data_IF_792869102433
#
_entry.id   IF_792869102433
#
_cell.length_a   1.000
_cell.length_b   1.000
_cell.length_c   1.000
_cell.angle_alpha   90.00
_cell.angle_beta   90.00
_cell.angle_gamma   90.00
#
_symmetry.space_group_name_H-M   'P 1'
#
loop_
_entity.id
_entity.type
_entity.pdbx_description
1 polymer ?
#
# COMPACT_ATOMS: atom_id res chain seq x y z
N UNK A 1 4.34 -3.24 8.50
CA UNK A 1 3.19 -4.31 8.01
C UNK A 1 2.81 -4.78 9.34
N UNK A 2 1.14 -4.81 9.31
CA UNK A 2 -0.03 -5.31 10.42
C UNK A 2 -0.13 -6.41 10.31
N UNK A 3 -0.49 -7.27 11.37
CA UNK A 3 -1.27 -8.13 11.32
C UNK A 3 -2.29 -8.43 12.20
N UNK A 4 -3.46 -9.23 11.64
CA UNK A 4 -4.80 -9.42 12.80
C UNK A 4 -4.48 -10.09 13.84
N UNK A 5 -4.36 -10.40 14.55
CA UNK A 5 -4.49 -11.42 16.13
C UNK A 5 -6.32 -11.86 16.19
N UNK A 6 -6.25 -13.46 15.79
CA UNK A 6 -7.58 -13.46 15.92
C UNK A 6 -7.16 -14.47 17.50
N UNK A 7 -8.72 -13.99 18.23
CA UNK A 7 -9.01 -15.01 19.48
C UNK A 7 -9.93 -16.05 19.12
N UNK A 8 -9.74 -17.46 19.32
CA UNK A 8 -10.52 -18.09 18.85
C UNK A 8 -11.67 -18.05 20.78
N UNK A 9 -12.92 -17.46 20.64
CA UNK A 9 -13.31 -17.78 21.74
C UNK A 9 -14.60 -19.26 21.22
N UNK A 10 -14.31 -19.78 21.97
CA UNK A 10 -15.34 -21.24 21.93
C UNK A 10 -16.32 -20.90 22.60
N UNK A 11 -17.45 -20.28 22.17
CA UNK A 11 -18.76 -20.93 22.85
C UNK A 11 -19.43 -21.83 22.99
N UNK A 12 -19.64 -22.39 24.37
CA UNK A 12 -20.42 -23.42 24.06
C UNK A 12 -21.88 -23.40 24.73
N UNK A 13 -22.47 -23.52 23.61
CA UNK A 13 -23.42 -23.73 23.66
C UNK A 13 -24.19 -25.12 23.83
N UNK A 14 -24.58 -25.26 25.25
CA UNK A 14 -25.20 -26.29 25.51
C UNK A 14 -27.07 -26.03 25.14
N UNK A 15 -27.46 -27.59 24.14
CA UNK A 15 -28.93 -26.94 24.04
C UNK A 15 -29.40 -28.64 24.65
N UNK A 16 -30.04 -28.41 25.25
CA UNK A 16 -30.96 -29.33 25.64
C UNK A 16 -32.33 -29.62 24.91
N UNK A 17 -32.35 -30.81 24.62
CA UNK A 17 -33.56 -31.22 23.22
C UNK A 17 -33.74 -32.49 24.41
N UNK A 18 -35.21 -32.51 24.42
CA UNK A 18 -36.15 -33.39 24.76
C UNK A 18 -36.08 -34.67 23.97
N UNK A 19 -36.82 -36.09 24.38
CA UNK A 19 -36.83 -37.42 23.94
C UNK A 19 -38.47 -37.28 23.57
N UNK A 20 -38.73 -37.83 22.24
CA UNK A 20 -39.66 -38.80 22.67
C UNK A 20 -39.36 -39.75 21.95
N UNK A 21 -39.96 -40.89 22.33
CA UNK A 21 -39.55 -42.69 21.88
C UNK A 21 -40.64 -42.66 20.81
N UNK A 22 -39.78 -43.23 19.49
CA UNK A 22 -40.85 -44.13 18.88
C UNK A 22 -39.85 -45.94 18.66
N UNK A 23 -40.39 -46.69 19.05
CA UNK A 23 -39.59 -48.39 18.93
C UNK A 23 -39.91 -49.19 17.27
N UNK A 24 -39.21 -49.45 16.60
CA UNK A 24 -39.70 -50.44 15.44
C UNK A 24 -38.35 -51.32 15.77
N UNK A 25 -38.41 -52.90 15.95
CA UNK A 25 -37.67 -53.71 16.02
C UNK A 25 -37.38 -53.79 14.17
N UNK A 26 -35.97 -54.47 13.53
CA UNK A 26 -35.45 -55.74 13.19
C UNK A 26 -33.77 -55.82 12.83
N UNK A 27 -33.43 -57.03 12.72
CA UNK A 27 -32.03 -57.44 12.74
C UNK A 27 -31.36 -57.30 12.07
N UNK A 28 -30.20 -57.58 11.97
CA UNK A 28 -28.85 -58.36 11.62
C UNK A 28 -28.18 -57.33 10.82
N UNK A 29 -27.02 -57.41 11.73
CA UNK A 29 -25.66 -57.78 11.41
C UNK A 29 -24.63 -57.40 10.04
N UNK A 30 -24.19 -56.69 10.37
CA UNK A 30 -22.47 -57.10 9.96
C UNK A 30 -21.41 -55.68 10.19
N UNK A 31 -20.33 -55.94 11.24
CA UNK A 31 -19.03 -55.28 11.68
C UNK A 31 -18.86 -54.40 10.32
N UNK A 32 -18.45 -52.85 10.36
CA UNK A 32 -17.64 -52.55 9.27
C UNK A 32 -17.45 -50.96 10.32
N UNK A 33 -16.07 -50.93 11.31
CA UNK A 33 -15.97 -49.97 11.48
C UNK A 33 -15.30 -49.13 10.29
N UNK A 34 -15.86 -48.16 9.89
CA UNK A 34 -15.77 -47.15 9.08
C UNK A 34 -15.41 -46.16 9.70
N UNK A 35 -14.19 -45.63 10.12
CA UNK A 35 -13.19 -44.74 10.72
C UNK A 35 -13.95 -43.11 9.85
N UNK A 36 -14.65 -42.66 10.21
CA UNK A 36 -14.97 -41.24 9.42
C UNK A 36 -13.76 -40.71 10.07
N UNK A 37 -12.54 -41.14 8.95
CA UNK A 37 -12.13 -39.51 8.92
C UNK A 37 -12.51 -38.76 8.50
N UNK A 38 -13.12 -37.89 9.45
CA UNK A 38 -13.35 -36.34 9.10
C UNK A 38 -12.37 -35.65 7.93
N UNK A 39 -12.76 -35.85 6.53
CA UNK A 39 -12.27 -35.06 5.82
C UNK A 39 -12.77 -33.69 5.77
N UNK A 40 -12.37 -32.72 6.76
CA UNK A 40 -12.07 -31.22 6.77
C UNK A 40 -11.85 -30.73 5.39
N UNK A 41 -12.42 -30.43 4.60
CA UNK A 41 -12.20 -30.03 3.64
C UNK A 41 -11.58 -28.56 3.89
N UNK A 42 -10.00 -28.06 3.72
CA UNK A 42 -9.68 -27.15 4.15
C UNK A 42 -10.39 -26.39 2.73
N UNK A 43 -11.26 -25.70 3.53
CA UNK A 43 -11.78 -24.45 2.53
C UNK A 43 -10.21 -23.50 2.44
N UNK A 44 -9.90 -23.33 0.73
CA UNK A 44 -8.99 -22.69 0.45
C UNK A 44 -8.74 -21.46 1.23
N UNK A 45 -8.28 -21.25 2.67
CA UNK A 45 -7.79 -20.15 3.31
C UNK A 45 -7.19 -19.22 2.75
N UNK A 46 -7.74 -18.11 2.16
CA UNK A 46 -6.73 -16.93 1.12
C UNK A 46 -6.92 -15.89 2.18
N UNK A 47 -5.26 -15.88 2.11
CA UNK A 47 -4.53 -14.13 2.93
C UNK A 47 -4.58 -13.42 2.23
N UNK A 48 -5.64 -12.01 3.12
CA UNK A 48 -5.61 -10.73 1.89
C UNK A 48 -4.46 -9.81 2.80
N UNK A 49 -4.10 -9.36 2.19
CA UNK A 49 -2.75 -8.41 1.92
C UNK A 49 -3.55 -6.89 1.27
N UNK A 50 -3.52 -5.81 1.69
CA UNK A 50 -3.53 -4.58 1.26
C UNK A 50 -2.86 -3.63 1.82
N UNK A 51 -2.72 -2.81 0.87
CA UNK A 51 -2.13 -1.13 1.47
C UNK A 51 -1.11 -0.16 0.46
N UNK A 52 0.04 -0.37 0.76
CA UNK A 52 1.18 0.39 0.75
C UNK A 52 1.93 0.30 -1.08
N UNK A 53 1.84 0.73 -1.83
CA UNK A 53 2.43 0.03 -3.13
C UNK A 53 4.43 0.27 -2.71
N UNK A 54 4.75 1.11 -1.76
CA UNK A 54 6.03 0.79 -1.23
C UNK A 54 6.51 -0.55 -1.01
N UNK A 55 5.96 -1.02 0.31
CA UNK A 55 5.71 -2.30 0.73
C UNK A 55 5.25 -3.53 -0.38
N UNK A 56 4.52 -3.03 -1.40
CA UNK A 56 3.95 -4.64 -2.37
C UNK A 56 5.16 -4.98 -3.03
N UNK A 57 6.26 -4.55 -3.34
CA UNK A 57 7.09 -5.28 -3.98
C UNK A 57 7.70 -6.07 -3.35
N UNK A 58 7.93 -6.23 -1.96
CA UNK A 58 8.63 -7.22 -1.07
C UNK A 58 7.45 -7.86 -0.63
N UNK A 59 6.50 -7.60 -0.50
CA UNK A 59 5.56 -8.53 0.14
C UNK A 59 4.68 -9.61 -1.43
N UNK A 60 5.03 -8.97 -2.24
CA UNK A 60 4.56 -9.95 -3.65
C UNK A 60 5.39 -10.80 -3.24
N UNK A 61 6.75 -10.59 -3.11
CA UNK A 61 7.47 -11.59 -3.41
C UNK A 61 7.66 -12.70 -2.58
N UNK A 62 7.42 -12.37 -1.25
CA UNK A 62 7.39 -13.48 0.28
C UNK A 62 6.34 -14.02 -0.09
N UNK A 63 5.10 -13.13 -0.96
CA UNK A 63 3.66 -14.14 -1.07
C UNK A 63 3.99 -15.31 -1.70
N UNK A 64 4.53 -15.00 -2.88
CA UNK A 64 4.34 -16.11 -3.84
C UNK A 64 5.27 -17.35 -3.57
N UNK A 65 6.68 -17.14 -2.61
CA UNK A 65 7.76 -17.88 -1.98
C UNK A 65 6.54 -18.73 -1.32
N UNK A 66 5.57 -18.19 -0.78
CA UNK A 66 5.13 -18.81 0.68
C UNK A 66 4.08 -19.90 -0.08
N UNK A 67 3.50 -18.72 -1.13
CA UNK A 67 2.32 -20.15 -2.18
C UNK A 67 2.73 -21.29 -2.27
N UNK A 68 3.78 -21.30 -2.80
CA UNK A 68 5.25 -22.17 -3.52
C UNK A 68 5.47 -23.13 -2.68
N UNK A 69 5.65 -22.76 -0.93
CA UNK A 69 6.00 -23.57 -0.23
C UNK A 69 4.54 -24.42 1.05
N UNK A 70 3.72 -23.34 1.02
CA UNK A 70 2.69 -24.02 1.81
C UNK A 70 1.15 -24.61 0.76
N UNK A 71 1.34 -23.91 -0.21
CA UNK A 71 0.23 -23.85 -1.24
C UNK A 71 -1.13 -23.22 -0.40
N UNK A 72 -1.16 -22.64 0.42
CA UNK A 72 -1.91 -21.75 0.92
C UNK A 72 -1.96 -20.43 0.00
N UNK A 73 -3.07 -19.78 -0.42
CA UNK A 73 -3.37 -18.56 -1.56
C UNK A 73 -3.18 -17.28 -0.45
N UNK A 74 -2.36 -16.19 -1.42
CA UNK A 74 -2.23 -15.27 -0.67
C UNK A 74 -2.40 -14.01 -2.15
N UNK A 75 -3.44 -13.10 -1.43
CA UNK A 75 -3.62 -12.08 -2.55
C UNK A 75 -3.03 -10.24 -2.09
N UNK A 76 -2.38 -9.85 -2.67
CA UNK A 76 -1.77 -8.64 -2.57
C UNK A 76 -2.19 -7.55 -3.39
N UNK A 77 -2.88 -6.47 -2.46
CA UNK A 77 -3.57 -5.41 -3.03
C UNK A 77 -2.83 -4.16 -3.20
N UNK A 78 -2.85 -3.08 -3.72
CA UNK A 78 -2.77 -1.53 -3.39
C UNK A 78 -3.81 -0.98 -3.31
N UNK A 79 -3.65 0.11 -2.30
CA UNK A 79 -4.60 1.31 -2.27
C UNK A 79 -3.87 2.28 -1.06
N UNK A 80 -2.97 1.98 -1.05
CA UNK A 80 -1.77 2.93 -0.26
C UNK A 80 -2.21 2.66 1.31
N UNK A 81 -1.09 2.93 1.80
CA UNK A 81 -1.29 2.93 3.17
C UNK A 81 -2.55 2.81 3.73
N UNK A 82 -2.86 4.90 3.78
CA UNK A 82 -4.26 4.91 4.23
C UNK A 82 -5.35 4.12 3.66
N UNK A 83 -5.67 3.69 2.88
CA UNK A 83 -6.58 3.07 2.25
C UNK A 83 -6.48 1.84 2.66
N UNK A 84 -5.27 0.75 2.47
CA UNK A 84 -5.11 -0.22 3.31
C UNK A 84 -5.43 -0.10 4.97
N UNK A 85 -5.11 0.95 5.93
CA UNK A 85 -5.70 0.83 7.04
C UNK A 85 -7.23 0.69 7.47
N UNK A 86 -7.94 1.58 6.18
CA UNK A 86 -9.42 1.48 6.17
C UNK A 86 -10.14 -0.08 5.74
N UNK A 87 -9.49 -0.98 4.98
CA UNK A 87 -9.83 -2.15 5.00
C UNK A 87 -9.30 -3.06 6.28
N UNK A 88 -8.45 -2.81 6.59
CA UNK A 88 -7.93 -3.48 7.52
C UNK A 88 -8.58 -3.64 9.03
N UNK A 89 -8.72 -2.33 9.24
CA UNK A 89 -9.84 -1.87 10.51
C UNK A 89 -10.99 -2.12 10.74
N UNK A 90 -11.66 -2.70 9.01
CA UNK A 90 -13.10 -3.09 9.25
C UNK A 90 -13.47 -4.92 8.88
N UNK A 91 -11.61 -5.58 9.09
CA UNK A 91 -11.20 -6.86 9.08
C UNK A 91 -11.53 -7.37 7.58
N UNK A 92 -11.02 -6.68 6.60
CA UNK A 92 -11.42 -6.91 5.48
C UNK A 92 -10.12 -7.83 4.95
N UNK A 93 -8.75 -7.22 5.39
CA UNK A 93 -7.49 -7.81 5.27
C UNK A 93 -7.10 -8.39 6.37
N UNK A 94 -6.26 -9.54 6.38
CA UNK A 94 -5.44 -10.12 7.36
C UNK A 94 -4.33 -9.34 7.59
N UNK A 95 -3.46 -8.68 6.57
CA UNK A 95 -2.51 -8.12 6.71
C UNK A 95 -2.02 -6.60 6.03
N UNK A 96 -1.60 -5.68 6.66
CA UNK A 96 -2.00 -4.42 6.30
C UNK A 96 -0.31 -3.92 5.64
N UNK A 97 0.25 -3.34 4.71
CA UNK A 97 1.19 -2.93 3.90
C UNK A 97 1.29 -1.37 4.45
N UNK A 98 2.38 -1.21 5.19
CA UNK A 98 2.60 0.35 5.64
C UNK A 98 3.59 0.95 5.58
N UNK A 99 3.80 2.15 5.08
CA UNK A 99 4.84 2.97 4.66
C UNK A 99 5.12 4.33 5.80
N UNK A 100 4.32 4.23 6.73
CA UNK A 100 4.06 5.02 7.75
C UNK A 100 3.49 4.05 8.72
N UNK A 101 4.49 4.51 10.14
CA UNK A 101 3.42 4.24 11.52
C UNK A 101 2.42 4.28 11.27
N UNK A 102 1.19 3.62 11.77
CA UNK A 102 -0.33 3.39 11.95
C UNK A 102 -0.39 5.14 13.00
N UNK A 103 -1.84 5.56 12.57
CA UNK A 103 -1.90 7.23 12.81
C UNK A 103 -2.99 6.51 14.29
N UNK A 104 -2.88 7.89 15.10
CA UNK A 104 -3.90 7.99 16.16
C UNK A 104 -5.51 7.38 15.38
N UNK A 105 -6.28 8.44 14.66
CA UNK A 105 -7.46 8.14 14.26
C UNK A 105 -7.62 6.30 13.75
N UNK A 106 -6.26 5.71 12.90
CA UNK A 106 -6.27 4.81 12.89
C UNK A 106 -6.29 3.64 13.30
N UNK A 107 -5.79 3.74 14.93
CA UNK A 107 -5.92 3.21 16.15
C UNK A 107 -7.66 2.90 16.79
N UNK A 108 -7.72 4.26 16.42
CA UNK A 108 -9.36 4.32 17.03
C UNK A 108 -9.83 3.52 16.47
N UNK A 109 -10.16 3.75 14.93
CA UNK A 109 -11.28 2.66 14.37
C UNK A 109 -10.93 0.99 14.35
N UNK A 110 -9.56 0.81 14.41
CA UNK A 110 -9.11 -0.54 14.65
C UNK A 110 -9.72 -1.53 16.14
N UNK A 111 -9.73 -0.51 17.00
CA UNK A 111 -10.12 -0.76 18.61
C UNK A 111 -11.62 -0.70 18.11
N UNK A 112 -12.03 0.40 17.64
CA UNK A 112 -13.72 0.41 17.67
C UNK A 112 -14.07 -1.58 17.23
N UNK A 113 -13.74 -1.79 16.24
CA UNK A 113 -14.02 -2.55 15.52
C UNK A 113 -13.24 -4.21 15.92
N UNK A 114 -12.63 -4.05 16.87
CA UNK A 114 -11.88 -5.08 18.12
C UNK A 114 -10.80 -6.00 17.07
N UNK A 115 -10.42 -5.08 16.25
CA UNK A 115 -9.09 -5.52 15.43
C UNK A 115 -8.15 -5.46 16.35
N UNK A 116 -7.34 -6.32 16.90
CA UNK A 116 -6.27 -6.74 17.87
C UNK A 116 -5.11 -7.00 16.68
N UNK A 117 -4.00 -5.94 16.61
CA UNK A 117 -2.66 -6.06 15.60
C UNK A 117 -1.09 -6.40 16.26
N UNK A 118 0.01 -6.48 15.51
CA UNK A 118 1.18 -6.46 15.96
C UNK A 118 1.87 -5.52 14.86
N UNK A 119 2.86 -4.60 14.99
CA UNK A 119 3.39 -4.07 14.18
C UNK A 119 5.20 -4.67 13.74
N UNK A 120 5.39 -4.88 12.36
CA UNK A 120 6.14 -5.24 12.56
C UNK A 120 7.05 -4.54 11.12
N UNK A 121 8.13 -3.84 11.66
CA UNK A 121 9.27 -3.39 10.99
C UNK A 121 10.06 -4.58 9.63
N UNK A 122 9.83 -3.73 8.60
CA UNK A 122 10.87 -4.69 7.77
C UNK A 122 11.88 -4.48 7.00
N UNK A 123 11.93 -3.00 6.86
CA UNK A 123 12.98 -2.33 5.95
C UNK A 123 12.84 -0.89 6.20
N UNK A 124 13.92 -0.38 5.68
CA UNK A 124 13.74 1.33 5.34
C UNK A 124 13.79 1.32 4.24
N UNK A 125 12.99 2.31 3.48
CA UNK A 125 12.55 2.61 2.13
C UNK A 125 13.07 4.69 1.84
N UNK A 126 13.72 4.72 0.41
CA UNK A 126 13.90 5.83 0.08
C UNK A 126 13.08 6.58 -0.96
N UNK A 127 12.97 7.76 -0.84
CA UNK A 127 11.72 8.17 -1.82
C UNK A 127 12.76 8.73 -2.79
N UNK A 128 12.50 8.80 -3.90
CA UNK A 128 13.38 9.53 -5.05
C UNK A 128 12.28 10.56 -5.98
N UNK A 129 12.89 11.53 -6.69
CA UNK A 129 12.18 12.12 -7.67
C UNK A 129 13.41 11.63 -8.71
N UNK A 130 11.99 12.15 -9.71
CA UNK A 130 12.46 11.12 -10.88
C UNK A 130 11.88 12.50 -12.21
N UNK A 131 12.35 12.26 -13.39
CA UNK A 131 11.84 12.85 -14.52
C UNK A 131 12.37 11.99 -15.79
N UNK A 132 11.32 11.74 -16.58
CA UNK A 132 11.58 11.62 -17.94
C UNK A 132 12.91 11.45 -18.41
N UNK A 133 13.49 9.97 -19.00
CA UNK A 133 14.56 9.89 -19.68
C UNK A 133 15.32 11.33 -20.79
N UNK A 134 14.30 11.55 -21.48
CA UNK A 134 14.81 12.52 -22.16
C UNK A 134 14.70 14.09 -22.01
N UNK A 135 14.60 14.08 -20.45
CA UNK A 135 15.13 15.60 -19.70
C UNK A 135 16.78 15.95 -19.96
N UNK A 136 16.53 16.50 -20.63
CA UNK A 136 18.09 16.62 -20.77
C UNK A 136 18.66 18.34 -20.01
N UNK A 137 17.82 18.59 -19.27
CA UNK A 137 18.16 20.38 -18.60
C UNK A 137 18.50 20.32 -16.93
N UNK A 138 17.55 19.53 -16.46
CA UNK A 138 17.37 19.10 -14.88
C UNK A 138 18.50 18.18 -14.82
N UNK A 139 19.86 18.92 -14.07
CA UNK A 139 21.07 17.87 -13.36
C UNK A 139 20.60 17.29 -11.74
N UNK A 140 19.81 18.66 -11.30
CA UNK A 140 19.83 18.69 -9.72
C UNK A 140 18.78 19.37 -9.88
N UNK A 141 18.09 19.49 -8.11
CA UNK A 141 16.65 20.28 -8.37
C UNK A 141 16.84 20.63 -6.34
N UNK A 142 16.38 21.88 -6.24
CA UNK A 142 16.46 22.07 -4.84
C UNK A 142 15.43 22.02 -4.21
N UNK A 143 15.01 21.76 -2.68
CA UNK A 143 13.43 21.58 -1.89
C UNK A 143 12.75 23.28 -2.12
N UNK A 144 13.79 24.19 -2.38
CA UNK A 144 12.68 25.21 -2.88
C UNK A 144 11.81 25.17 -4.08
N UNK A 145 12.52 24.30 -5.16
CA UNK A 145 12.15 24.51 -6.38
C UNK A 145 10.96 23.40 -6.31
N UNK A 146 11.14 22.32 -5.82
CA UNK A 146 10.35 21.46 -5.52
C UNK A 146 9.21 21.87 -4.48
N UNK A 147 9.19 22.54 -3.60
CA UNK A 147 8.03 23.50 -2.87
C UNK A 147 7.66 24.37 -3.48
N UNK A 148 8.34 25.03 -4.81
CA UNK A 148 7.60 25.90 -5.27
C UNK A 148 6.42 25.11 -6.49
N UNK A 149 7.00 24.20 -7.10
CA UNK A 149 6.05 23.15 -7.95
C UNK A 149 5.15 22.71 -7.30
N UNK A 150 4.95 22.36 -6.15
CA UNK A 150 4.15 21.16 -5.11
C UNK A 150 3.52 21.70 -4.16
N UNK A 151 3.54 23.32 -3.54
CA UNK A 151 2.83 23.98 -2.80
C UNK A 151 1.23 24.39 -3.24
N UNK A 152 0.35 24.02 -1.75
CA UNK A 152 -0.95 24.70 -2.93
C UNK A 152 -0.90 25.82 -3.21
N UNK A 153 -0.15 27.05 -3.10
CA UNK A 153 -0.08 27.82 -4.12
C UNK A 153 -0.10 27.92 -5.27
N UNK A 154 0.70 26.54 -5.60
CA UNK A 154 1.21 26.69 -7.18
C UNK A 154 -0.04 26.14 -8.13
N UNK A 155 -1.35 25.93 -7.56
CA UNK A 155 -2.13 25.23 -7.95
C UNK A 155 -2.78 26.51 -9.20
N UNK A 156 -2.95 25.72 -10.61
CA UNK A 156 -3.32 26.92 -11.82
C UNK A 156 -1.93 27.89 -11.50
N UNK A 157 -1.53 28.05 -11.14
CA UNK A 157 0.03 29.23 -11.56
C UNK A 157 0.90 28.09 -11.87
N UNK A 158 1.50 27.54 -11.24
CA UNK A 158 2.68 26.70 -12.17
C UNK A 158 2.39 26.04 -12.90
N UNK A 159 2.78 26.33 -14.03
CA UNK A 159 2.40 25.23 -15.19
C UNK A 159 3.32 24.95 -16.34
N UNK A 160 4.53 25.92 -15.93
CA UNK A 160 5.83 25.24 -17.21
C UNK A 160 7.23 25.44 -16.07
N UNK A 161 8.05 24.32 -16.59
CA UNK A 161 9.38 24.35 -15.63
C UNK A 161 9.96 25.91 -15.57
N UNK A 162 10.06 27.08 -16.27
CA UNK A 162 11.02 28.06 -16.54
C UNK A 162 10.13 29.06 -15.36
N UNK A 163 8.64 28.93 -15.27
CA UNK A 163 8.24 29.37 -14.31
C UNK A 163 8.59 28.87 -12.73
N UNK A 164 9.22 28.35 -12.26
CA UNK A 164 9.95 27.49 -10.91
C UNK A 164 11.23 28.07 -11.31
N UNK A 165 11.95 27.85 -12.62
CA UNK A 165 13.16 28.13 -12.08
C UNK A 165 13.64 29.14 -14.01
N UNK A 166 13.53 30.14 -13.96
CA UNK A 166 14.03 30.63 -15.50
C UNK A 166 15.12 30.42 -16.27
N UNK A 167 16.42 30.21 -15.61
CA UNK A 167 16.95 29.30 -16.36
C UNK A 167 16.75 28.01 -17.03
N UNK A 168 15.18 27.55 -16.92
CA UNK A 168 14.92 25.90 -17.64
C UNK A 168 13.92 26.37 -18.75
N UNK A 169 13.30 25.71 -19.79
CA UNK A 169 12.87 25.86 -20.56
C UNK A 169 11.02 26.03 -20.39
N UNK A 170 10.54 26.85 -21.14
CA UNK A 170 9.67 27.47 -20.85
C UNK A 170 8.56 26.03 -21.81
N UNK A 171 8.47 24.70 -21.53
CA UNK A 171 7.88 24.08 -21.59
C UNK A 171 7.05 23.59 -20.26
N UNK A 172 5.69 22.58 -20.80
CA UNK A 172 4.98 22.46 -19.75
C UNK A 172 5.69 21.36 -18.70
N UNK A 173 5.33 22.09 -17.77
CA UNK A 173 5.28 20.91 -16.44
C UNK A 173 4.46 19.88 -16.00
N UNK A 174 4.70 18.25 -16.11
CA UNK A 174 3.72 17.49 -15.82
C UNK A 174 4.21 16.98 -14.61
N UNK A 175 3.05 16.83 -13.38
CA UNK A 175 3.39 16.23 -11.59
C UNK A 175 2.36 14.87 -12.16
N UNK A 176 3.35 14.06 -11.71
CA UNK A 176 2.72 12.54 -10.95
C UNK A 176 3.02 12.86 -9.92
N UNK A 177 2.26 12.40 -8.76
CA UNK A 177 2.29 11.98 -7.21
C UNK A 177 1.53 10.89 -6.81
N UNK A 178 1.92 10.34 -5.20
CA UNK A 178 1.07 9.46 -4.54
C UNK A 178 -0.04 10.37 -4.15
N UNK A 179 -0.75 9.00 -4.04
CA UNK A 179 -2.10 9.80 -3.78
C UNK A 179 -2.10 9.97 -2.35
N UNK A 180 -3.09 10.45 -2.08
CA UNK A 180 -3.65 11.24 -0.53
C UNK A 180 -3.52 10.07 0.62
N UNK A 181 -3.86 9.03 -0.02
CA UNK A 181 -3.94 7.60 1.21
C UNK A 181 -2.30 7.01 1.25
N UNK A 182 -1.42 7.59 0.68
CA UNK A 182 0.05 7.43 0.27
C UNK A 182 0.58 7.54 1.96
N UNK A 183 1.99 7.05 1.96
CA UNK A 183 2.71 7.27 3.22
C UNK A 183 3.60 8.04 2.31
N UNK A 184 4.07 7.74 1.06
CA UNK A 184 5.08 8.57 0.92
C UNK A 184 4.13 10.29 0.05
N UNK A 185 3.58 10.49 0.14
CA UNK A 185 2.16 11.46 0.12
C UNK A 185 2.76 12.39 1.33
N UNK A 186 2.28 11.67 2.42
CA UNK A 186 2.71 12.09 3.41
C UNK A 186 4.08 12.78 3.71
N UNK A 187 5.38 11.96 3.71
CA UNK A 187 6.32 11.58 4.06
C UNK A 187 6.72 13.38 3.20
N UNK A 188 6.71 12.89 1.73
CA UNK A 188 7.16 14.08 0.80
C UNK A 188 6.59 15.70 0.95
N UNK A 189 5.41 15.86 0.89
CA UNK A 189 4.75 17.05 1.50
C UNK A 189 5.16 17.50 3.06
N UNK A 190 5.18 16.54 3.84
CA UNK A 190 6.40 17.36 5.47
C UNK A 190 7.57 17.65 5.04
N UNK A 191 7.99 16.70 4.12
CA UNK A 191 9.45 17.31 3.81
C UNK A 191 10.13 18.69 2.66
N UNK A 192 8.97 18.37 1.78
CA UNK A 192 9.47 19.21 0.92
C UNK A 192 8.05 21.06 0.93
N UNK A 193 6.95 20.65 2.02
CA UNK A 193 5.64 21.62 1.46
C UNK A 193 6.34 22.29 3.09
N UNK A 194 6.53 21.80 3.67
CA UNK A 194 6.92 21.38 5.37
C UNK A 194 5.73 21.10 6.16
N UNK A 195 4.61 20.67 5.43
CA UNK A 195 3.28 20.10 6.63
C UNK A 195 2.32 18.77 5.43
N UNK A 196 2.34 17.94 6.10
CA UNK A 196 1.98 16.61 6.12
C UNK A 196 0.87 17.22 5.44
N UNK A 197 0.42 15.95 3.98
CA UNK A 197 -1.21 16.38 2.71
C UNK A 197 -1.00 17.87 2.50
N UNK A 198 -0.18 18.41 2.73
CA UNK A 198 0.09 20.22 2.64
C UNK A 198 0.15 20.05 0.78
N UNK A 199 -0.56 20.16 -0.19
CA UNK A 199 -0.27 20.19 -1.84
C UNK A 199 -1.11 20.78 -2.82
N UNK A 200 -0.68 21.35 -4.38
CA UNK A 200 -1.69 21.43 -5.10
C UNK A 200 -2.30 19.74 -5.36
N UNK A 201 -3.89 20.55 -5.71
CA UNK A 201 -4.68 19.13 -6.35
C UNK A 201 -4.47 18.96 -7.89
N UNK A 202 -3.89 19.64 -8.69
CA UNK A 202 -3.55 19.59 -9.86
C UNK A 202 -2.93 18.66 -11.12
N UNK A 203 -2.39 17.75 -10.52
CA UNK A 203 -1.67 16.94 -10.90
C UNK A 203 -1.94 15.52 -10.83
N UNK A 204 -1.84 14.49 -11.61
CA UNK A 204 -1.89 13.29 -11.53
C UNK A 204 -1.60 12.08 -10.71
N UNK A 205 -2.48 11.46 -9.72
CA UNK A 205 -2.25 11.47 -8.69
C UNK A 205 -2.44 9.97 -9.10
N UNK A 206 -1.36 8.82 -8.07
CA UNK A 206 -1.66 7.06 -8.03
C UNK A 206 -1.05 6.73 -6.59
N UNK A 207 -2.36 5.95 -6.19
CA UNK A 207 -1.82 5.04 -4.93
C UNK A 207 -0.68 3.95 -5.31
N UNK A 208 -0.31 3.67 -6.83
CA UNK A 208 0.24 2.58 -7.34
C UNK A 208 1.60 3.17 -8.64
N UNK A 209 2.91 3.20 -7.62
CA UNK A 209 4.11 3.69 -8.11
C UNK A 209 4.31 3.31 -9.76
N UNK A 210 3.81 2.03 -10.34
CA UNK A 210 3.82 1.77 -11.65
C UNK A 210 3.30 2.56 -12.37
N UNK A 211 1.80 3.12 -11.75
CA UNK A 211 1.03 4.18 -12.36
C UNK A 211 2.03 5.56 -13.04
N UNK A 212 2.46 5.68 -11.49
CA UNK A 212 3.53 7.02 -11.57
C UNK A 212 4.64 6.69 -12.74
N UNK A 213 4.95 5.78 -12.15
CA UNK A 213 6.54 5.41 -13.51
C UNK A 213 5.83 5.83 -14.92
N UNK A 214 4.70 4.88 -15.23
CA UNK A 214 4.35 5.40 -16.74
C UNK A 214 3.78 6.80 -17.15
N UNK A 215 3.18 7.48 -16.68
CA UNK A 215 3.14 8.83 -16.55
C UNK A 215 4.48 9.76 -16.70
N UNK A 216 5.57 9.64 -16.18
CA UNK A 216 6.82 10.23 -16.04
C UNK A 216 7.60 9.30 -17.45
N UNK A 217 7.53 8.22 -17.84
CA UNK A 217 8.02 7.75 -18.87
C UNK A 217 7.30 8.15 -20.38
N UNK A 218 5.99 8.41 -20.23
CA UNK A 218 5.16 9.02 -21.51
C UNK A 218 5.04 10.46 -21.57
N UNK A 219 5.51 11.28 -20.66
CA UNK A 219 5.69 12.55 -20.72
C UNK A 219 7.04 13.51 -20.71
N UNK A 220 7.70 13.84 -21.98
CA UNK A 220 9.00 14.49 -21.29
C UNK A 220 8.91 15.41 -20.68
N UNK A 221 7.64 16.44 -20.11
CA UNK A 221 7.76 17.51 -18.91
C UNK A 221 7.29 16.78 -17.76
N UNK A 222 7.34 15.56 -17.44
CA UNK A 222 6.88 14.56 -16.44
C UNK A 222 8.24 15.45 -15.08
N UNK A 223 7.91 15.23 -13.77
CA UNK A 223 8.38 15.14 -12.90
C UNK A 223 7.51 13.98 -11.93
N UNK A 224 8.31 12.90 -11.56
CA UNK A 224 7.58 12.06 -10.36
C UNK A 224 8.53 12.05 -8.93
N UNK A 225 7.72 11.92 -8.38
CA UNK A 225 8.22 11.11 -6.54
C UNK A 225 7.65 10.00 -6.22
N UNK A 226 8.23 8.97 -5.81
CA UNK A 226 7.95 7.57 -5.17
C UNK A 226 9.09 6.84 -4.54
N UNK A 227 8.87 6.09 -4.27
CA UNK A 227 9.66 4.61 -4.00
C UNK A 227 10.52 4.58 -4.35
N UNK A 228 12.43 4.13 -3.99
CA UNK A 228 13.66 3.98 -4.44
C UNK A 228 12.96 2.13 -5.78
N UNK A 229 12.84 1.46 -4.97
CA UNK A 229 12.47 0.64 -5.27
C UNK A 229 12.26 0.47 -7.07
N UNK A 230 11.10 1.39 -6.83
CA UNK A 230 10.77 1.66 -8.68
C UNK A 230 11.23 2.57 -9.79
N UNK A 231 12.11 2.76 -9.21
CA UNK A 231 13.48 3.77 -10.06
C UNK A 231 14.26 2.42 -10.40
N UNK A 232 14.82 1.69 -9.47
CA UNK A 232 15.67 0.77 -9.69
C UNK A 232 14.91 -0.15 -10.88
N UNK A 233 13.85 -0.58 -10.91
CA UNK A 233 13.43 -0.87 -11.74
C UNK A 233 13.28 -0.53 -13.18
N UNK A 234 13.11 0.36 -12.82
CA UNK A 234 12.84 1.30 -14.41
C UNK A 234 14.23 2.12 -14.70
N UNK A 235 15.04 2.31 -14.22
CA UNK A 235 16.62 2.96 -14.61
C UNK A 235 16.69 3.67 -16.31
N UNK A 236 16.21 2.40 -16.97
CA UNK A 236 16.69 2.57 -18.54
C UNK A 236 15.26 3.13 -19.12
N UNK A 237 14.33 3.87 -18.16
CA UNK A 237 13.48 4.32 -18.52
C UNK A 237 13.41 6.02 -18.05
N UNK A 238 14.09 6.24 -16.58
CA UNK A 238 13.45 7.23 -15.96
C UNK A 238 15.32 7.65 -15.45
N UNK A 239 14.86 9.58 -15.29
CA UNK A 239 15.93 9.90 -15.10
C UNK A 239 16.11 10.52 -13.25
N UNK A 240 16.86 9.52 -12.14
CA UNK A 240 17.02 10.26 -11.19
C UNK A 240 17.38 12.04 -10.82
N UNK A 241 16.97 12.31 -9.78
CA UNK A 241 16.96 13.94 -9.71
C UNK A 241 17.97 13.96 -8.60
N UNK A 242 18.97 14.22 -8.37
CA UNK A 242 19.59 14.93 -7.13
C UNK A 242 19.05 15.89 -6.73
N UNK A 243 18.43 15.80 -5.03
CA UNK A 243 17.59 16.98 -4.12
C UNK A 243 18.92 17.48 -3.58
N UNK A 244 18.90 18.54 -4.06
CA UNK A 244 19.95 19.78 -2.82
C UNK A 244 19.28 20.48 -1.91
N UNK A 245 19.72 20.35 -1.28
CA UNK A 245 19.43 21.14 0.69
C UNK A 245 20.28 22.35 0.26
N UNK A 246 19.76 23.45 0.12
CA UNK A 246 20.28 25.27 0.25
C UNK A 246 20.81 24.91 1.86
N UNK A 247 21.99 24.87 1.75
CA UNK A 247 22.45 25.02 3.32
C UNK A 247 22.00 26.70 3.50
N UNK A 248 20.96 27.05 4.78
CA UNK A 248 20.48 28.09 5.16
C UNK A 248 21.55 28.97 6.28
#
# INVERSE_FOLDING_TARGET
MLVKTSKLLGALFIVVASILSACSKSDNSANNKQSKTANTSSENAIIKIDGSSTVYTITETVAEEFQLATKVNVTVGISGTGGGFKKFCRGETDIQNASRPILEKEMVACKRAGIEYIELPIAYDSLTVVVNQRNNFLSSITVEELKKMWEPAAQGVIKTWAQVNPAWPNTPLKLFGAGSDSGTFNYFTKAIVGKAKSSRGDFTTSEDDNGLVQGVQSDKGGLAYFGYAYYVENQARLKVVPIVAVAG
#
